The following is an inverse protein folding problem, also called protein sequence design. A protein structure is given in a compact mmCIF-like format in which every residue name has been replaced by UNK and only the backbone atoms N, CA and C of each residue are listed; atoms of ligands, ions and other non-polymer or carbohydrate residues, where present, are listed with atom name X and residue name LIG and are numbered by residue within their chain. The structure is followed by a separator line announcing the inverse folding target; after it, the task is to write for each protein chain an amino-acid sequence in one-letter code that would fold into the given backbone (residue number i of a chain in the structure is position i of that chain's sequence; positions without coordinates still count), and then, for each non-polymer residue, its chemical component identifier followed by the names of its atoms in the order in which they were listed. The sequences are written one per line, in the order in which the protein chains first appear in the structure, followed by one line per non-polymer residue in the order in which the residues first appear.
data_IF_710510758178
#
_entry.id   IF_710510758178
#
_cell.length_a   1.000
_cell.length_b   1.000
_cell.length_c   1.000
_cell.angle_alpha   90.00
_cell.angle_beta   90.00
_cell.angle_gamma   90.00
#
_symmetry.space_group_name_H-M   'P 1'
#
loop_
_entity.id
_entity.type
_entity.pdbx_description
1 polymer ?
#
# COMPACT_ATOMS: atom_id res chain seq x y z
N UNK A 1 2.26 -13.88 -29.46
CA UNK A 1 2.23 -14.33 -27.90
C UNK A 1 1.59 -13.40 -27.43
N UNK A 2 0.17 -13.77 -27.19
CA UNK A 2 -0.81 -13.24 -26.09
C UNK A 2 -0.50 -12.62 -24.94
N UNK A 3 -0.87 -11.03 -25.60
CA UNK A 3 -1.19 -10.08 -24.48
C UNK A 3 -1.09 -10.13 -23.17
N UNK A 4 -1.89 -11.28 -22.26
CA UNK A 4 -1.95 -12.05 -21.55
C UNK A 4 -0.44 -12.06 -21.05
N UNK A 5 -0.03 -13.57 -21.35
CA UNK A 5 1.29 -13.83 -21.20
C UNK A 5 2.53 -12.71 -21.27
N UNK A 6 2.44 -11.60 -22.12
CA UNK A 6 3.46 -10.55 -22.12
C UNK A 6 3.25 -10.12 -20.86
N UNK A 7 2.08 -9.64 -20.03
CA UNK A 7 2.01 -8.85 -18.80
C UNK A 7 2.00 -10.00 -17.68
N UNK A 8 2.07 -11.30 -17.98
CA UNK A 8 2.21 -12.31 -16.89
C UNK A 8 3.94 -12.41 -16.20
N UNK A 9 4.41 -11.92 -18.01
CA UNK A 9 5.90 -12.36 -17.83
C UNK A 9 6.22 -11.25 -17.64
N UNK A 10 5.81 -9.75 -17.61
CA UNK A 10 6.70 -8.22 -16.94
C UNK A 10 6.61 -8.41 -15.60
N UNK A 11 5.57 -9.07 -15.01
CA UNK A 11 4.78 -9.21 -13.76
C UNK A 11 6.23 -10.22 -12.88
N UNK A 12 6.22 -11.04 -13.38
CA UNK A 12 6.90 -12.14 -12.83
C UNK A 12 8.31 -11.95 -12.95
N UNK A 13 9.10 -10.80 -13.64
CA UNK A 13 10.63 -10.44 -14.00
C UNK A 13 10.69 -9.29 -13.18
N UNK A 14 9.69 -8.47 -12.54
CA UNK A 14 9.25 -7.21 -11.39
C UNK A 14 9.35 -8.31 -9.99
N UNK A 15 8.59 -9.02 -10.03
CA UNK A 15 8.80 -9.72 -8.51
C UNK A 15 10.47 -10.18 -8.40
N UNK A 16 10.50 -11.03 -9.49
CA UNK A 16 11.92 -11.57 -9.50
C UNK A 16 13.25 -10.54 -8.67
N UNK A 17 13.39 -9.36 -10.08
CA UNK A 17 14.16 -8.48 -9.61
C UNK A 17 13.93 -7.68 -8.04
N UNK A 18 12.60 -7.42 -7.74
CA UNK A 18 12.42 -6.91 -6.62
C UNK A 18 12.91 -7.87 -5.42
N UNK A 19 12.41 -8.72 -5.41
CA UNK A 19 12.80 -10.04 -3.85
C UNK A 19 14.30 -10.35 -4.05
N UNK A 20 14.89 -10.28 -5.74
CA UNK A 20 16.39 -10.78 -5.47
C UNK A 20 17.26 -9.56 -4.36
N UNK A 21 16.87 -8.42 -5.24
CA UNK A 21 17.04 -6.62 -4.43
C UNK A 21 16.70 -7.35 -2.89
N UNK A 22 15.58 -7.09 -2.16
CA UNK A 22 15.55 -7.44 -0.87
C UNK A 22 16.19 -8.42 -0.49
N UNK A 23 16.77 -9.75 -1.11
CA UNK A 23 17.59 -10.46 -0.31
C UNK A 23 19.19 -10.24 -0.36
N UNK A 24 19.10 -8.96 -0.68
CA UNK A 24 20.76 -8.25 -0.80
C UNK A 24 21.62 -8.75 -2.06
N UNK A 25 21.06 -9.84 -2.99
CA UNK A 25 21.69 -10.92 -3.75
C UNK A 25 22.10 -9.80 -5.14
N UNK A 26 22.66 -10.00 -6.08
CA UNK A 26 23.57 -9.79 -7.31
C UNK A 26 22.78 -10.95 -7.95
N UNK A 27 22.90 -10.18 -9.56
CA UNK A 27 22.28 -11.34 -10.64
C UNK A 27 23.28 -12.62 -10.63
N UNK A 28 24.41 -12.36 -10.40
CA UNK A 28 25.41 -13.65 -10.18
C UNK A 28 24.95 -14.64 -9.23
N UNK A 29 24.95 -13.89 -7.88
CA UNK A 29 24.90 -14.68 -6.51
C UNK A 29 23.55 -15.37 -6.58
N UNK A 30 22.46 -14.77 -7.61
CA UNK A 30 21.20 -15.53 -7.26
C UNK A 30 21.78 -16.99 -8.41
N UNK A 31 22.16 -16.43 -9.43
CA UNK A 31 22.41 -17.38 -10.52
C UNK A 31 23.18 -18.58 -9.87
N UNK A 32 24.04 -18.43 -9.40
CA UNK A 32 24.92 -19.51 -8.52
C UNK A 32 24.13 -20.75 -7.62
N UNK A 33 23.06 -19.42 -6.86
CA UNK A 33 22.64 -20.93 -5.89
C UNK A 33 21.25 -21.39 -6.75
N UNK A 34 20.64 -21.15 -8.05
CA UNK A 34 19.84 -21.96 -8.60
C UNK A 34 20.57 -22.79 -9.61
N UNK A 35 22.16 -22.79 -9.77
CA UNK A 35 22.59 -23.47 -11.18
C UNK A 35 22.80 -23.04 -12.37
N UNK A 36 22.25 -21.71 -12.54
CA UNK A 36 22.33 -21.04 -14.04
C UNK A 36 23.59 -20.32 -14.42
N UNK A 37 23.42 -19.63 -15.43
CA UNK A 37 24.61 -18.57 -15.47
C UNK A 37 23.81 -16.95 -15.52
N UNK A 38 24.83 -15.98 -14.96
CA UNK A 38 24.01 -15.09 -14.76
C UNK A 38 23.21 -13.68 -15.83
N UNK A 39 23.52 -14.57 -17.23
CA UNK A 39 22.88 -13.99 -18.11
C UNK A 39 21.41 -14.32 -18.09
N UNK A 40 20.93 -15.56 -17.83
CA UNK A 40 19.55 -16.43 -17.57
C UNK A 40 18.60 -14.97 -16.76
N UNK A 41 19.51 -15.21 -15.21
CA UNK A 41 18.45 -14.19 -14.76
C UNK A 41 18.49 -12.65 -15.02
N UNK A 42 19.26 -12.64 -15.88
CA UNK A 42 19.20 -11.34 -16.70
C UNK A 42 17.80 -11.14 -17.39
N UNK A 43 17.71 -11.85 -18.25
CA UNK A 43 16.95 -12.25 -19.18
C UNK A 43 15.43 -12.83 -18.54
N UNK A 44 15.35 -13.10 -17.74
CA UNK A 44 14.00 -13.12 -16.74
C UNK A 44 13.97 -12.22 -16.26
N UNK A 45 14.73 -11.23 -15.06
CA UNK A 45 14.30 -9.93 -14.72
C UNK A 45 13.99 -8.68 -16.61
N UNK A 46 14.36 -9.07 -17.50
CA UNK A 46 13.89 -7.86 -18.18
C UNK A 46 12.36 -8.68 -19.16
N UNK A 47 11.93 -9.56 -18.11
CA UNK A 47 10.79 -10.78 -19.25
C UNK A 47 10.78 -10.66 -20.59
N UNK A 48 12.48 -10.77 -20.73
CA UNK A 48 12.73 -11.73 -22.08
C UNK A 48 12.77 -13.36 -22.10
N UNK A 49 12.87 -14.07 -20.98
CA UNK A 49 12.56 -15.47 -20.72
C UNK A 49 11.96 -15.73 -19.59
N UNK A 50 10.77 -16.71 -19.69
CA UNK A 50 10.42 -17.36 -18.45
C UNK A 50 11.10 -18.01 -18.31
N UNK A 51 10.88 -17.87 -16.62
CA UNK A 51 11.52 -19.15 -15.41
C UNK A 51 10.81 -20.46 -15.62
N UNK A 52 11.08 -21.75 -15.73
CA UNK A 52 10.73 -23.18 -16.01
C UNK A 52 9.90 -22.99 -14.64
N UNK A 53 9.20 -24.18 -14.49
CA UNK A 53 8.85 -23.98 -12.81
C UNK A 53 9.84 -24.51 -11.73
N UNK A 54 10.22 -25.53 -11.76
CA UNK A 54 11.42 -25.92 -11.14
C UNK A 54 12.68 -24.59 -10.61
N UNK A 55 12.94 -23.41 -11.55
CA UNK A 55 13.49 -22.54 -11.59
C UNK A 55 13.02 -21.45 -10.76
N UNK A 56 11.47 -21.27 -11.13
CA UNK A 56 10.80 -20.47 -10.39
C UNK A 56 10.38 -20.94 -8.89
N UNK A 57 10.31 -22.35 -8.40
CA UNK A 57 10.37 -23.08 -7.24
C UNK A 57 11.29 -22.46 -6.12
N UNK A 58 12.73 -23.16 -6.96
CA UNK A 58 13.80 -22.52 -6.03
C UNK A 58 14.53 -21.43 -6.02
N UNK A 59 13.73 -20.37 -6.78
CA UNK A 59 14.10 -18.55 -6.59
C UNK A 59 12.84 -18.40 -5.79
N UNK A 60 11.63 -18.76 -5.51
CA UNK A 60 10.94 -18.28 -4.59
C UNK A 60 11.40 -19.15 -2.82
N UNK A 61 11.43 -20.20 -2.96
CA UNK A 61 12.40 -20.54 -1.90
C UNK A 61 13.37 -19.59 -1.19
N UNK A 62 14.02 -19.58 -2.25
CA UNK A 62 15.93 -18.42 -1.81
C UNK A 62 15.31 -17.22 -1.38
N UNK A 63 14.48 -16.95 -2.17
CA UNK A 63 13.72 -14.87 -2.28
C UNK A 63 12.94 -15.25 -1.41
N UNK A 64 12.41 -16.06 -1.15
CA UNK A 64 10.99 -16.11 -0.01
C UNK A 64 9.91 -14.95 -0.76
N UNK A 65 9.40 -16.00 -2.01
CA UNK A 65 8.66 -15.22 -2.61
C UNK A 65 7.12 -15.75 -2.10
N UNK A 66 6.48 -15.01 -2.21
CA UNK A 66 4.99 -15.67 -1.48
C UNK A 66 4.20 -16.35 -3.07
N UNK A 67 3.72 -17.45 -2.62
CA UNK A 67 3.32 -18.22 -4.12
C UNK A 67 2.17 -17.28 -4.46
N UNK A 68 1.36 -16.11 -3.84
CA UNK A 68 0.26 -15.63 -4.66
C UNK A 68 0.86 -14.53 -5.17
N UNK A 69 2.66 -13.98 -4.96
CA UNK A 69 2.90 -12.90 -6.06
C UNK A 69 2.95 -12.98 -7.07
N UNK A 70 2.75 -13.55 -8.08
CA UNK A 70 2.38 -13.37 -9.79
C UNK A 70 1.32 -13.08 -9.27
N UNK A 71 0.11 -13.72 -8.84
CA UNK A 71 -1.44 -13.62 -9.02
C UNK A 71 -2.03 -12.31 -8.82
N UNK A 72 -1.36 -11.87 -7.22
CA UNK A 72 -1.60 -10.60 -7.08
C UNK A 72 -0.78 -9.72 -7.75
N UNK A 73 0.30 -9.55 -8.25
CA UNK A 73 0.84 -8.95 -9.39
C UNK A 73 2.13 -7.71 -8.54
N UNK A 74 2.19 -8.54 -6.87
CA UNK A 74 3.29 -7.64 -5.67
C UNK A 74 3.72 -8.99 -5.20
N UNK A 75 4.63 -8.53 -4.69
CA UNK A 75 5.46 -9.19 -2.88
C UNK A 75 4.79 -8.86 -1.89
N UNK A 76 3.70 -9.42 -1.37
CA UNK A 76 2.88 -9.13 -0.24
C UNK A 76 3.29 -9.89 1.29
N UNK A 77 4.05 -9.67 1.82
CA UNK A 77 4.31 -10.48 3.04
C UNK A 77 3.25 -10.26 4.37
N UNK A 78 2.49 -9.31 4.10
CA UNK A 78 1.53 -8.83 5.71
C UNK A 78 1.91 -7.99 6.32
N UNK A 79 3.02 -8.18 6.56
CA UNK A 79 4.06 -7.64 7.40
C UNK A 79 3.30 -6.20 8.33
N UNK A 80 3.67 -6.21 9.88
CA UNK A 80 3.35 -4.77 10.54
C UNK A 80 4.12 -3.91 10.19
N UNK A 81 3.87 -2.78 9.52
CA UNK A 81 4.94 -1.76 9.60
C UNK A 81 5.50 -1.19 10.91
N UNK A 82 6.93 -0.57 10.75
CA UNK A 82 7.59 -0.39 12.00
C UNK A 82 7.66 1.42 11.84
N UNK A 83 7.70 1.94 12.87
CA UNK A 83 7.97 3.61 12.67
C UNK A 83 9.95 3.71 12.91
N UNK A 84 10.78 3.70 11.33
CA UNK A 84 11.83 3.37 11.49
C UNK A 84 12.38 4.61 10.35
N UNK A 85 13.54 5.12 10.83
CA UNK A 85 14.32 6.14 9.84
C UNK A 85 15.54 5.65 9.30
N UNK A 86 16.14 4.45 10.10
CA UNK A 86 17.34 3.65 9.38
C UNK A 86 17.41 2.64 8.96
N UNK A 87 16.06 1.72 8.52
CA UNK A 87 15.62 0.45 7.77
C UNK A 87 15.97 0.65 6.62
N UNK A 88 16.94 -0.28 6.07
CA UNK A 88 17.37 -0.46 4.48
C UNK A 88 16.40 -1.14 3.90
N UNK A 89 15.71 -0.49 3.15
CA UNK A 89 14.43 -1.18 2.44
C UNK A 89 15.11 -1.93 1.24
N UNK A 90 15.47 -3.47 1.71
CA UNK A 90 16.08 -4.54 0.72
C UNK A 90 16.49 -4.21 -0.71
N UNK A 91 18.05 -3.36 -0.09
CA UNK A 91 18.48 -2.86 -1.70
C UNK A 91 18.18 -2.32 -2.16
N UNK A 92 17.17 -1.21 -1.82
CA UNK A 92 16.82 -0.30 -2.58
C UNK A 92 17.02 1.09 -1.85
N UNK A 93 17.88 1.93 -2.95
CA UNK A 93 18.14 3.34 -2.27
C UNK A 93 17.55 4.26 -1.87
N UNK A 94 16.57 5.08 -0.67
CA UNK A 94 15.90 6.12 -1.16
C UNK A 94 16.43 7.08 -1.47
N UNK A 95 15.41 8.07 -2.01
CA UNK A 95 15.87 9.74 -2.01
C UNK A 95 16.26 10.12 -0.29
N UNK A 96 16.75 11.21 0.00
CA UNK A 96 17.02 11.88 1.08
C UNK A 96 15.70 11.62 1.93
N UNK A 97 15.10 12.60 0.93
CA UNK A 97 13.64 13.04 1.84
C UNK A 97 12.58 11.75 1.94
N UNK A 98 12.99 11.01 1.71
CA UNK A 98 11.68 9.96 2.00
C UNK A 98 12.35 8.36 3.05
N UNK A 99 14.08 9.02 3.37
CA UNK A 99 14.40 8.23 4.34
C UNK A 99 13.44 8.21 6.26
N UNK A 100 13.63 9.66 6.60
CA UNK A 100 13.31 9.58 8.00
C UNK A 100 11.62 9.26 8.23
N UNK A 101 11.10 9.00 8.99
CA UNK A 101 10.02 8.71 9.96
C UNK A 101 9.05 7.80 9.00
N UNK A 102 9.92 6.59 8.30
CA UNK A 102 9.26 5.91 7.47
C UNK A 102 7.90 5.23 8.35
N UNK A 103 6.69 5.60 7.99
CA UNK A 103 5.39 5.38 9.11
C UNK A 103 4.65 4.73 8.03
N UNK A 104 4.45 4.51 7.08
CA UNK A 104 3.53 3.95 5.83
C UNK A 104 4.29 2.87 5.04
N UNK A 105 3.69 2.19 4.66
CA UNK A 105 3.98 1.40 3.44
C UNK A 105 3.54 1.34 2.12
N UNK A 106 4.19 0.74 1.02
CA UNK A 106 3.84 1.19 -0.44
C UNK A 106 2.01 0.71 -0.44
N UNK A 107 1.86 -0.44 0.44
CA UNK A 107 0.48 -0.83 0.50
C UNK A 107 -0.13 0.08 0.76
N UNK A 108 0.37 1.02 1.62
CA UNK A 108 -1.30 2.31 1.88
C UNK A 108 -0.90 3.24 1.30
N UNK A 109 -0.11 3.88 -0.23
CA UNK A 109 -0.48 4.33 -1.14
C UNK A 109 -0.66 3.79 -1.91
N UNK A 110 -0.56 2.52 -2.33
CA UNK A 110 -1.39 1.78 -3.93
C UNK A 110 -2.63 2.22 -3.97
N UNK A 111 -3.74 2.71 -3.63
CA UNK A 111 -4.48 3.76 -3.90
C UNK A 111 -4.23 4.98 -4.38
N UNK A 112 -3.03 5.47 -4.56
CA UNK A 112 -3.09 6.40 -5.37
C UNK A 112 -2.04 5.86 -6.66
N UNK A 113 -1.41 5.10 -6.27
CA UNK A 113 -0.75 4.56 -7.65
C UNK A 113 -1.80 4.18 -8.70
N UNK A 114 -2.85 3.53 -7.96
CA UNK A 114 -3.73 2.70 -9.32
C UNK A 114 -4.66 3.64 -9.46
N UNK A 115 -4.94 4.53 -9.15
CA UNK A 115 -5.49 5.78 -9.56
C UNK A 115 -5.04 7.01 -10.61
N UNK A 116 -3.61 6.77 -10.17
CA UNK A 116 -3.08 7.37 -11.03
C UNK A 116 -2.27 6.55 -12.59
N UNK A 117 -2.45 5.96 -12.49
CA UNK A 117 -2.42 4.82 -13.66
C UNK A 117 -3.61 4.22 -14.36
N UNK A 118 -4.26 4.26 -13.67
CA UNK A 118 -6.26 4.01 -14.50
C UNK A 118 -6.28 5.60 -15.43
N UNK A 119 -6.30 6.82 -14.45
CA UNK A 119 -6.50 8.42 -14.73
C UNK A 119 -5.85 8.48 -16.27
N UNK A 120 -4.71 8.03 -15.59
CA UNK A 120 -3.40 8.89 -16.27
C UNK A 120 -2.43 8.45 -17.50
N UNK A 121 -2.84 6.84 -17.36
CA UNK A 121 -2.14 5.74 -18.04
C UNK A 121 -0.41 5.58 -17.22
N UNK A 122 0.13 4.15 -17.79
CA UNK A 122 1.28 3.91 -17.29
C UNK A 122 2.49 4.76 -17.46
N UNK A 123 2.59 5.57 -18.75
CA UNK A 123 3.41 6.52 -19.28
C UNK A 123 3.60 7.40 -17.99
N UNK A 124 2.67 7.98 -17.41
CA UNK A 124 2.30 9.01 -16.27
C UNK A 124 3.36 8.70 -15.60
N UNK A 125 2.47 7.42 -15.01
CA UNK A 125 3.26 7.28 -13.54
C UNK A 125 4.67 6.72 -13.61
N UNK A 126 5.14 6.18 -14.68
CA UNK A 126 6.44 5.87 -14.96
C UNK A 126 7.50 7.56 -14.98
N UNK A 127 6.54 8.72 -15.20
CA UNK A 127 7.07 9.64 -15.43
C UNK A 127 7.16 10.20 -13.81
N UNK A 128 6.11 10.39 -13.16
CA UNK A 128 5.95 10.24 -11.74
C UNK A 128 6.93 9.43 -10.73
N UNK A 129 7.35 7.91 -11.09
CA UNK A 129 8.42 7.67 -10.38
C UNK A 129 10.27 8.01 -11.06
N UNK A 130 10.00 8.56 -11.84
CA UNK A 130 11.59 9.80 -12.80
C UNK A 130 11.81 10.68 -11.66
N UNK A 131 10.48 11.25 -11.95
CA UNK A 131 10.50 12.98 -11.17
C UNK A 131 10.84 12.47 -9.83
N UNK A 132 10.42 11.37 -8.67
CA UNK A 132 11.00 11.07 -7.08
C UNK A 132 11.96 10.03 -7.36
N UNK A 133 12.77 10.04 -8.59
CA UNK A 133 13.75 9.52 -8.28
C UNK A 133 13.99 8.10 -7.84
N UNK A 134 12.61 7.02 -8.15
CA UNK A 134 12.47 6.44 -7.61
C UNK A 134 12.49 4.82 -8.54
N UNK A 135 13.57 3.67 -8.19
CA UNK A 135 12.55 2.73 -9.60
C UNK A 135 11.32 1.97 -9.47
N UNK A 136 10.52 1.82 -10.39
CA UNK A 136 9.32 1.30 -10.35
C UNK A 136 9.39 0.22 -9.52
N UNK A 137 10.13 -0.84 -9.88
CA UNK A 137 10.33 -2.01 -9.06
C UNK A 137 10.16 -2.09 -7.23
N UNK A 138 10.93 -0.89 -6.85
CA UNK A 138 10.23 -0.60 -5.75
C UNK A 138 8.98 -0.52 -4.96
N UNK A 139 8.10 -0.09 -5.89
CA UNK A 139 6.55 -0.27 -5.58
C UNK A 139 6.19 -1.67 -5.82
N UNK A 140 6.82 -2.45 -6.21
CA UNK A 140 6.42 -4.15 -6.34
C UNK A 140 6.59 -4.87 -4.95
N UNK A 141 6.80 -4.42 -3.86
CA UNK A 141 6.86 -5.01 -2.76
C UNK A 141 5.67 -4.08 -1.81
N UNK A 142 5.05 -4.65 -1.72
CA UNK A 142 3.47 -3.79 -0.78
C UNK A 142 3.98 -3.50 1.08
N UNK A 143 5.23 -4.25 1.21
CA UNK A 143 5.84 -4.30 2.31
C UNK A 143 6.63 -3.25 2.80
N UNK A 144 7.23 -2.47 1.52
CA UNK A 144 8.64 -1.30 1.85
C UNK A 144 8.13 -0.55 2.15
N UNK A 145 8.65 0.09 2.98
CA UNK A 145 8.15 1.44 4.19
C UNK A 145 8.44 2.92 3.48
N UNK A 146 7.74 3.71 3.73
CA UNK A 146 8.22 4.73 2.83
C UNK A 146 7.31 5.87 4.11
N UNK A 147 7.93 7.23 3.61
CA UNK A 147 7.80 8.38 4.97
C UNK A 147 6.50 8.82 4.02
N UNK A 148 5.75 9.49 5.39
CA UNK A 148 4.28 10.52 4.70
C UNK A 148 4.47 11.29 3.21
N UNK A 149 5.86 12.09 3.09
CA UNK A 149 6.56 13.41 2.53
C UNK A 149 5.80 12.64 1.35
N UNK A 150 6.27 11.08 0.65
CA UNK A 150 5.96 10.52 -0.53
C UNK A 150 4.60 10.90 -1.36
N UNK A 151 3.68 10.82 -0.20
CA UNK A 151 2.40 10.40 -1.01
C UNK A 151 1.99 12.07 -1.27
N UNK A 152 2.60 12.81 -0.56
CA UNK A 152 2.56 14.75 -0.67
C UNK A 152 3.12 15.14 -2.44
N UNK A 153 4.35 14.56 -2.18
CA UNK A 153 5.01 14.47 -3.60
C UNK A 153 4.48 14.14 -5.01
N UNK A 154 3.72 13.08 -4.23
CA UNK A 154 2.81 11.79 -5.76
C UNK A 154 2.03 13.46 -6.01
N UNK A 155 1.23 13.67 -4.84
CA UNK A 155 0.04 14.65 -5.30
C UNK A 155 0.46 15.53 -6.34
N UNK A 156 1.73 16.73 -5.30
CA UNK A 156 2.30 17.47 -6.20
C UNK A 156 2.55 17.52 -7.53
N UNK A 157 3.23 16.30 -7.80
CA UNK A 157 3.56 15.96 -9.05
C UNK A 157 2.29 15.64 -10.13
N UNK A 158 1.16 15.35 -9.57
CA UNK A 158 -0.03 14.93 -10.25
C UNK A 158 -0.06 16.64 -10.57
N UNK A 159 -0.31 17.76 -9.78
CA UNK A 159 -0.77 19.05 -9.34
C UNK A 159 -0.28 19.54 -10.63
N UNK A 160 1.19 19.19 -10.47
CA UNK A 160 2.13 20.14 -11.68
C UNK A 160 1.20 19.82 -13.46
N UNK A 161 1.09 18.57 -13.73
CA UNK A 161 0.45 18.31 -14.74
C UNK A 161 -1.05 18.40 -14.83
N UNK A 162 -1.70 17.75 -13.75
CA UNK A 162 -2.95 18.13 -13.97
C UNK A 162 -3.95 18.66 -12.63
N UNK A 163 -4.91 19.46 -13.07
CA UNK A 163 -5.63 19.67 -11.71
C UNK A 163 -6.33 19.07 -10.49
N UNK A 164 -5.73 19.17 -9.41
CA UNK A 164 -5.94 18.57 -8.24
C UNK A 164 -6.99 19.48 -7.34
N UNK A 165 -8.40 18.35 -7.43
CA UNK A 165 -9.41 19.02 -6.64
C UNK A 165 -9.77 17.71 -5.93
N UNK A 166 -11.52 18.35 -5.33
CA UNK A 166 -11.91 17.05 -4.53
C UNK A 166 -12.18 16.32 -5.15
N UNK A 167 -12.44 16.26 -6.54
CA UNK A 167 -12.65 15.08 -7.09
C UNK A 167 -11.64 14.26 -7.11
N UNK A 168 -10.37 14.77 -7.52
CA UNK A 168 -9.15 13.91 -7.27
C UNK A 168 -9.02 13.11 -6.02
N UNK A 169 -9.24 13.85 -5.02
CA UNK A 169 -9.17 13.27 -3.66
C UNK A 169 -10.29 12.04 -3.78
N UNK A 170 -11.57 12.05 -3.73
CA UNK A 170 -12.67 11.39 -4.28
C UNK A 170 -12.49 10.14 -5.45
N UNK A 171 -11.84 10.30 -6.04
CA UNK A 171 -11.11 9.16 -7.00
C UNK A 171 -10.54 8.12 -6.42
N UNK A 172 -9.17 8.94 -5.55
CA UNK A 172 -8.46 8.19 -5.13
C UNK A 172 -8.77 7.03 -3.82
N UNK A 173 -9.97 8.02 -2.91
CA UNK A 173 -10.64 7.55 -2.19
C UNK A 173 -11.74 6.20 -2.81
N UNK A 174 -12.06 6.54 -3.66
CA UNK A 174 -13.08 5.16 -4.52
C UNK A 174 -12.39 3.91 -4.64
N UNK A 175 -10.62 4.08 -4.72
CA UNK A 175 -10.12 2.62 -4.54
C UNK A 175 -10.07 2.05 -3.03
N UNK A 176 -10.29 2.03 -2.45
CA UNK A 176 -10.68 2.02 -0.80
C UNK A 176 -11.50 0.57 -1.16
N UNK A 177 -12.15 0.56 -2.08
CA UNK A 177 -13.35 -0.13 -1.92
C UNK A 177 -12.69 -1.72 -2.76
N UNK A 178 -11.42 -1.62 -3.55
CA UNK A 178 -11.24 -2.31 -4.86
C UNK A 178 -10.34 -3.18 -4.37
N UNK A 179 -10.33 -4.49 -3.93
CA UNK A 179 -9.58 -5.75 -4.12
C UNK A 179 -7.88 -5.53 -4.48
N UNK A 180 -7.72 -5.05 -5.21
CA UNK A 180 -6.37 -4.54 -6.03
C UNK A 180 -5.35 -3.82 -4.84
N UNK A 181 -6.11 -2.96 -4.15
CA UNK A 181 -5.35 -1.93 -3.13
C UNK A 181 -4.92 -2.85 -2.25
N UNK A 182 -5.58 -3.84 -1.78
CA UNK A 182 -5.21 -4.66 -0.54
C UNK A 182 -4.31 -5.82 -0.13
N UNK A 183 -3.46 -5.90 -1.50
CA UNK A 183 -2.75 -7.11 -2.02
C UNK A 183 -3.14 -8.36 -0.94
N UNK A 184 -2.66 -9.26 -0.24
CA UNK A 184 -3.13 -10.23 0.25
C UNK A 184 -4.07 -9.98 1.29
N UNK A 185 -4.21 -8.68 2.19
CA UNK A 185 -5.45 -8.53 3.02
C UNK A 185 -6.79 -8.57 2.16
N UNK A 186 -6.88 -8.15 0.99
CA UNK A 186 -8.31 -8.45 0.27
C UNK A 186 -8.86 -9.89 0.67
N UNK A 187 -7.96 -11.24 0.80
CA UNK A 187 -8.71 -12.01 1.13
C UNK A 187 -9.60 -12.12 2.50
N UNK A 188 -8.66 -11.79 3.60
CA UNK A 188 -9.72 -11.72 4.79
C UNK A 188 -10.86 -10.40 4.86
N UNK A 189 -11.08 -9.36 4.33
CA UNK A 189 -12.16 -9.04 3.85
C UNK A 189 -12.93 -9.33 3.20
N UNK A 190 -12.86 -10.24 2.09
CA UNK A 190 -13.75 -10.63 1.23
C UNK A 190 -14.69 -11.71 1.97
N UNK A 191 -14.25 -11.90 3.35
CA UNK A 191 -14.70 -13.09 4.33
C UNK A 191 -16.05 -12.52 5.28
N UNK A 192 -16.13 -10.59 5.35
CA UNK A 192 -16.85 -9.97 6.27
C UNK A 192 -18.33 -10.29 6.51
N UNK A 193 -18.86 -10.91 7.36
CA UNK A 193 -20.32 -10.90 7.26
C UNK A 193 -21.30 -9.40 7.34
N UNK A 194 -20.58 -8.34 7.52
CA UNK A 194 -21.46 -6.83 7.67
C UNK A 194 -20.42 -6.08 7.13
N UNK A 195 -20.93 -4.95 7.32
CA UNK A 195 -20.34 -3.61 6.81
C UNK A 195 -19.33 -2.91 8.15
N UNK A 196 -19.96 -3.35 9.20
CA UNK A 196 -18.83 -3.11 10.70
C UNK A 196 -17.58 -4.21 10.94
N UNK A 197 -18.25 -5.29 10.83
CA UNK A 197 -17.35 -6.35 10.58
C UNK A 197 -16.00 -6.52 9.78
N UNK A 198 -16.32 -5.61 8.51
CA UNK A 198 -15.07 -5.24 7.17
C UNK A 198 -14.66 -4.27 7.91
N UNK A 199 -15.16 -3.03 8.38
CA UNK A 199 -14.38 -1.96 9.07
C UNK A 199 -13.56 -2.42 10.09
N UNK A 200 -14.21 -3.37 11.21
CA UNK A 200 -13.26 -3.81 12.59
C UNK A 200 -12.30 -5.12 12.14
N UNK A 201 -12.19 -5.58 10.60
CA UNK A 201 -10.89 -6.30 9.75
C UNK A 201 -9.73 -5.44 9.65
N UNK A 202 -10.30 -4.20 9.22
CA UNK A 202 -9.57 -3.15 8.53
C UNK A 202 -8.88 -2.50 9.94
N UNK A 203 -9.71 -2.31 10.77
CA UNK A 203 -8.65 -1.37 11.99
C UNK A 203 -7.65 -2.64 12.40
N UNK A 204 -8.11 -3.44 12.66
CA UNK A 204 -7.42 -4.66 13.37
C UNK A 204 -6.05 -4.94 12.48
N UNK A 205 -6.30 -4.65 10.92
CA UNK A 205 -5.17 -4.56 10.03
C UNK A 205 -4.51 -3.48 9.38
N UNK A 206 -5.37 -2.32 10.33
CA UNK A 206 -4.16 -0.69 9.85
C UNK A 206 -2.45 -0.60 10.19
N UNK A 207 -2.46 -1.23 10.77
CA UNK A 207 -0.94 -1.36 11.48
C UNK A 207 -0.34 -2.03 10.17
N UNK A 208 -0.48 -2.69 9.45
CA UNK A 208 -0.02 -3.67 7.79
C UNK A 208 -0.27 -2.38 6.84
N UNK A 209 -0.93 -1.09 6.88
CA UNK A 209 -0.94 0.08 5.69
C UNK A 209 0.20 1.03 6.24
N UNK A 210 -0.19 1.33 7.47
CA UNK A 210 0.55 2.62 8.43
C UNK A 210 0.32 2.58 10.38
N UNK A 211 1.07 3.83 10.60
CA UNK A 211 1.44 3.66 11.93
C UNK A 211 1.62 5.04 11.89
N UNK A 212 1.03 6.13 10.70
CA UNK A 212 0.43 7.26 11.70
C UNK A 212 -0.14 7.55 12.17
N UNK A 213 -1.60 6.76 12.44
CA UNK A 213 -2.21 6.25 13.52
C UNK A 213 -2.20 5.52 14.24
N UNK A 214 -2.62 5.32 15.48
CA UNK A 214 -2.73 4.09 16.48
C UNK A 214 -4.04 4.55 16.50
N UNK A 215 -4.70 3.10 16.46
CA UNK A 215 -6.24 2.44 16.97
C UNK A 215 -5.72 2.04 18.49
N UNK A 216 -6.77 2.59 19.54
CA UNK A 216 -6.39 2.05 21.02
C UNK A 216 -8.14 2.03 21.19
N UNK A 217 -8.85 1.37 22.63
CA UNK A 217 -10.11 1.46 23.37
C UNK A 217 -11.10 0.99 22.42
N UNK A 218 -10.97 0.02 21.82
CA UNK A 218 -11.79 -0.88 20.49
C UNK A 218 -12.77 -1.14 21.26
N UNK A 219 -13.99 -0.97 20.80
CA UNK A 219 -15.53 -1.50 21.24
C UNK A 219 -16.44 -1.75 20.28
N UNK A 220 -17.02 -2.44 19.83
CA UNK A 220 -18.66 -2.67 19.28
C UNK A 220 -19.54 -3.09 19.98
N UNK A 221 -20.68 -1.98 19.92
CA UNK A 221 -21.93 -2.28 20.58
C UNK A 221 -23.13 -1.64 20.02
N UNK A 222 -24.30 -2.69 19.86
CA UNK A 222 -25.77 -2.26 19.15
C UNK A 222 -25.30 -0.86 17.78
N UNK A 223 -24.30 -1.80 16.67
CA UNK A 223 -24.62 -1.77 15.34
C UNK A 223 -23.72 -0.56 15.39
N UNK A 224 -22.43 -0.35 16.39
CA UNK A 224 -21.23 0.67 16.11
C UNK A 224 -20.14 0.55 16.46
N UNK A 225 -19.16 0.32 15.97
CA UNK A 225 -17.50 0.69 16.58
C UNK A 225 -17.06 1.78 17.01
N UNK A 226 -16.76 1.82 18.24
CA UNK A 226 -15.94 3.18 18.35
C UNK A 226 -14.74 3.05 19.17
N UNK A 227 -13.73 3.74 18.84
CA UNK A 227 -12.26 3.69 18.58
C UNK A 227 -11.90 5.12 19.29
N UNK A 228 -10.69 4.93 19.75
CA UNK A 228 -9.56 5.97 20.13
C UNK A 228 -8.83 6.16 18.93
N UNK A 229 -8.28 6.87 18.35
CA UNK A 229 -6.98 7.49 17.35
C UNK A 229 -6.16 8.32 17.97
N UNK A 230 -5.11 8.02 17.68
CA UNK A 230 -3.99 9.03 18.07
C UNK A 230 -2.71 8.83 17.45
N UNK A 231 -1.78 9.99 16.81
CA UNK A 231 -0.41 9.80 16.29
C UNK A 231 0.67 9.12 17.34
N UNK A 232 1.26 8.07 17.41
CA UNK A 232 2.69 7.73 18.28
C UNK A 232 3.42 9.04 18.04
N UNK A 233 4.30 8.99 19.35
CA UNK A 233 4.65 10.68 19.64
C UNK A 233 5.86 10.60 18.95
N UNK A 234 6.42 9.53 17.66
CA UNK A 234 7.56 9.98 16.89
C UNK A 234 6.92 10.75 15.77
N UNK A 235 5.62 10.62 15.32
CA UNK A 235 4.98 11.33 14.18
C UNK A 235 4.09 12.38 14.76
N UNK A 236 3.97 12.59 16.20
CA UNK A 236 3.17 13.52 16.28
C UNK A 236 4.52 15.18 16.70
N UNK A 237 5.64 14.74 16.65
CA UNK A 237 6.52 16.03 16.73
C UNK A 237 6.31 16.48 15.05
N UNK A 238 6.37 15.15 14.00
CA UNK A 238 6.30 16.00 13.16
C UNK A 238 5.35 16.42 12.47
N UNK A 239 4.09 16.34 12.77
CA UNK A 239 2.92 17.13 12.87
C UNK A 239 2.73 18.25 13.17
N UNK A 240 3.27 18.59 14.38
CA UNK A 240 3.46 19.48 15.37
C UNK A 240 3.89 20.59 14.40
N UNK A 241 4.94 20.34 13.58
CA UNK A 241 6.00 21.22 13.17
C UNK A 241 5.34 21.59 11.83
N UNK A 242 4.30 20.68 11.21
CA UNK A 242 3.61 21.06 9.24
C UNK A 242 2.42 21.71 10.18
N UNK A 243 1.73 21.73 10.91
CA UNK A 243 1.00 23.20 11.14
C UNK A 243 -0.72 21.69 11.32
N UNK A 244 -1.66 22.42 11.97
CA UNK A 244 -3.29 21.93 12.35
C UNK A 244 -3.66 21.57 10.91
N UNK A 245 -3.58 22.14 9.78
CA UNK A 245 -3.77 21.70 8.40
C UNK A 245 -3.59 20.73 7.94
N UNK A 246 -2.35 20.57 7.65
CA UNK A 246 -1.74 19.45 6.99
C UNK A 246 -2.53 18.15 7.94
N UNK A 247 -2.27 18.24 9.19
CA UNK A 247 -2.89 16.61 10.10
C UNK A 247 -4.60 16.60 9.68
N UNK A 248 -5.38 17.44 9.98
CA UNK A 248 -6.95 17.72 9.55
C UNK A 248 -7.26 17.26 8.57
N UNK A 249 -6.43 17.68 7.19
CA UNK A 249 -6.34 17.07 5.79
C UNK A 249 -6.09 15.74 6.24
N UNK A 250 -5.06 15.37 6.54
CA UNK A 250 -4.98 14.03 6.43
C UNK A 250 -5.93 12.97 7.26
N UNK A 251 -6.74 13.69 8.61
CA UNK A 251 -7.50 12.52 9.18
C UNK A 251 -8.93 12.56 8.26
N UNK A 252 -8.94 13.87 7.86
CA UNK A 252 -10.49 13.77 7.04
C UNK A 252 -10.19 12.56 5.48
N UNK A 253 -8.97 12.71 5.03
CA UNK A 253 -8.93 11.33 3.97
C UNK A 253 -9.00 10.54 4.63
N UNK A 254 -8.44 10.27 5.75
CA UNK A 254 -8.44 9.04 6.36
C UNK A 254 -9.93 8.46 7.13
N UNK A 255 -10.88 9.37 7.13
CA UNK A 255 -12.53 9.30 7.51
C UNK A 255 -13.03 8.88 6.21
N UNK A 256 -12.84 9.80 5.06
CA UNK A 256 -13.23 9.49 3.75
C UNK A 256 -12.89 7.66 3.26
N UNK A 257 -11.64 7.29 3.52
CA UNK A 257 -10.97 6.10 3.20
C UNK A 257 -12.13 4.93 4.11
N UNK A 258 -11.99 4.82 5.18
CA UNK A 258 -12.81 4.38 6.43
C UNK A 258 -14.00 4.23 5.68
N UNK A 259 -15.02 5.49 4.90
CA UNK A 259 -15.78 5.47 4.29
C UNK A 259 -16.15 4.82 3.08
N UNK A 260 -15.30 4.65 2.36
CA UNK A 260 -15.48 3.91 1.18
C UNK A 260 -14.61 3.08 1.09
N UNK A 261 -14.03 2.54 2.35
CA UNK A 261 -13.59 1.01 2.33
C UNK A 261 -14.61 0.15 3.18
N UNK A 262 -15.53 0.47 3.74
CA UNK A 262 -16.91 -0.07 3.97
C UNK A 262 -17.71 -0.64 3.00
N UNK A 263 -17.57 0.15 1.96
CA UNK A 263 -18.31 -0.61 0.16
C UNK A 263 -17.31 -1.67 -0.04
N UNK A 264 -16.32 -2.07 0.67
CA UNK A 264 -15.17 -3.09 -0.13
C UNK A 264 -16.31 -4.44 -0.63
N UNK A 265 -16.21 -4.96 -2.07
CA UNK A 265 -17.06 -6.21 -2.60
C UNK A 265 -18.92 -6.44 -1.84
N UNK A 266 -19.11 -5.11 -1.32
CA UNK A 266 -20.53 -4.97 -1.21
C UNK A 266 -21.79 -4.39 -2.27
N UNK A 267 -20.97 -4.33 -3.18
CA UNK A 267 -21.50 -3.61 -4.94
C UNK A 267 -21.89 -5.21 -5.30
N UNK A 268 -21.37 -6.28 -5.39
CA UNK A 268 -21.74 -7.32 -6.10
C UNK A 268 -22.53 -8.60 -4.66
N UNK A 269 -22.26 -7.88 -3.36
CA UNK A 269 -22.79 -9.58 -2.85
C UNK A 269 -24.52 -9.37 -1.93
N UNK A 270 -24.59 -8.48 -2.06
CA UNK A 270 -25.77 -7.73 -1.24
C UNK A 270 -26.38 -6.75 -1.57
N UNK A 271 -28.37 -6.71 -1.78
CA UNK A 271 -28.88 -5.51 -2.61
C UNK A 271 -28.66 -4.39 -0.95
N UNK A 272 -28.97 -4.67 -0.34
CA UNK A 272 -28.73 -3.99 0.97
C UNK A 272 -27.90 -3.12 1.68
N UNK A 273 -27.38 -2.21 0.70
CA UNK A 273 -26.26 -1.16 1.35
C UNK A 273 -26.84 -0.46 2.33
N UNK A 274 -26.15 -0.67 3.53
CA UNK A 274 -26.81 0.62 4.90
C UNK A 274 -25.68 1.54 4.44
N UNK A 275 -26.27 3.39 5.12
CA UNK A 275 -25.42 4.16 5.14
C UNK A 275 -24.40 4.01 5.97
N UNK A 276 -23.08 4.16 5.94
CA UNK A 276 -21.94 3.93 7.13
C UNK A 276 -21.87 5.53 7.69
N UNK A 277 -22.14 6.31 8.41
CA UNK A 277 -21.75 7.43 8.95
C UNK A 277 -20.38 7.16 10.18
N UNK A 278 -19.58 8.18 9.91
CA UNK A 278 -18.35 8.46 10.95
C UNK A 278 -18.23 9.77 11.22
N UNK A 279 -18.33 9.92 12.76
CA UNK A 279 -18.45 11.09 13.36
C UNK A 279 -16.71 10.89 13.77
N UNK A 280 -16.52 12.06 14.32
CA UNK A 280 -14.88 11.73 15.48
C UNK A 280 -14.62 13.18 15.72
N UNK A 281 -14.14 13.22 17.06
CA UNK A 281 -14.08 14.37 18.25
C UNK A 281 -13.02 15.57 17.47
N UNK A 282 -12.69 16.73 17.59
CA UNK A 282 -11.05 17.43 17.37
C UNK A 282 -10.70 15.89 18.74
N UNK A 283 -9.00 16.64 18.32
CA UNK A 283 -7.91 16.35 19.69
C UNK A 283 -8.61 16.96 20.93
N UNK A 284 -8.97 15.74 21.94
CA UNK A 284 -8.30 15.91 23.45
C UNK A 284 -6.99 16.53 23.55
N UNK A 285 -6.85 17.25 24.98
CA UNK A 285 -5.98 17.29 25.40
C UNK A 285 -4.53 16.48 25.31
N UNK A 286 -4.97 15.63 25.27
CA UNK A 286 -4.13 14.32 24.94
C UNK A 286 -3.43 13.83 23.56
N UNK A 287 -4.61 14.51 22.43
CA UNK A 287 -4.06 14.26 21.41
C UNK A 287 -5.10 13.13 20.90
N UNK A 288 -6.28 12.86 21.59
CA UNK A 288 -6.59 11.72 21.10
C UNK A 288 -7.96 12.23 20.10
N UNK A 289 -8.04 11.30 19.52
CA UNK A 289 -9.66 11.54 18.51
C UNK A 289 -10.39 10.51 19.18
N UNK A 290 -11.58 10.62 19.31
CA UNK A 290 -12.56 9.66 19.46
C UNK A 290 -13.44 9.40 18.32
N UNK A 291 -13.64 8.10 18.21
CA UNK A 291 -14.13 7.84 16.43
C UNK A 291 -15.46 6.93 16.98
N UNK A 292 -17.10 7.27 16.28
CA UNK A 292 -17.64 6.64 16.51
C UNK A 292 -18.14 6.50 14.95
N UNK A 293 -18.49 5.13 13.91
CA UNK A 293 -18.91 4.60 13.29
C UNK A 293 -20.00 3.31 13.13
N UNK A 294 -21.18 4.62 12.58
CA UNK A 294 -22.51 3.58 12.81
C UNK A 294 -23.08 3.28 10.88
N UNK A 295 -23.77 2.13 11.36
CA UNK A 295 -24.52 1.82 10.10
C UNK A 295 -26.04 1.72 10.52
N UNK A 296 -26.56 2.36 9.17
CA UNK A 296 -27.99 2.69 9.06
C UNK A 296 -28.75 2.01 7.93
#
# INVERSE_FOLDING_TARGET
MNQNYKELLATTAGIVETARKNAGFTQGELADKIGVIQSTISRIEKGILSPTLYHWLEMGKILKIPEEAVNIGYLDRCSITKINSEAKEGGFTLPAAYRPLKCMKVRGILAHLTFIEEKFGKEFLKKIFLDLKMKPTFFLNLDNHVNFNLTEDILEIVGKYHKIDGRTQGGIVSYAASEKVHGVLARFYRNASDQLDLVERYLKNISKYHRVFCVSKYKIENGQITFDAQHPLEIQKFFNKLGHERDQFLWEFYLSWIKKFSLFNYKNKIDTHKEVHIESTGRDKHGIRHVTITTC
#
